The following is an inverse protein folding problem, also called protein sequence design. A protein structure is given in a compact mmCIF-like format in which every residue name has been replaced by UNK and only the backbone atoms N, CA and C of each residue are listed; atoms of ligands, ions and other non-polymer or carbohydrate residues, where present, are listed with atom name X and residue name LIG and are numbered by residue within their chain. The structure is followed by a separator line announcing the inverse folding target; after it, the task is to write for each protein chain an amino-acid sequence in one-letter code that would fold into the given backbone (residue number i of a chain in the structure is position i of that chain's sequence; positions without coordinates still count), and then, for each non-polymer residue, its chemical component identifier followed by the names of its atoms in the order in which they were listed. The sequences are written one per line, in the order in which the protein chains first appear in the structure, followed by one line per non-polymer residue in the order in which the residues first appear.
data_IF_867131541979
#
_entry.id   IF_867131541979
#
_cell.length_a   1.000
_cell.length_b   1.000
_cell.length_c   1.000
_cell.angle_alpha   90.00
_cell.angle_beta   90.00
_cell.angle_gamma   90.00
#
_symmetry.space_group_name_H-M   'P 1'
#
loop_
_entity.id
_entity.type
_entity.pdbx_description
1 polymer ?
#
# COMPACT_ATOMS: atom_id res chain seq x y z
N UNK A 1 -20.18 10.10 9.23
CA UNK A 1 -20.48 8.50 7.80
C UNK A 1 -19.57 9.52 6.72
N UNK A 2 -18.68 9.40 6.08
CA UNK A 2 -18.20 10.24 5.10
C UNK A 2 -19.38 9.95 4.12
N UNK A 3 -20.11 11.01 3.58
CA UNK A 3 -21.05 10.63 2.69
C UNK A 3 -20.24 10.82 1.26
N UNK A 4 -20.29 9.25 0.82
CA UNK A 4 -20.15 8.86 -0.48
C UNK A 4 -20.80 10.12 -2.36
N UNK A 5 -21.38 10.95 -1.36
CA UNK A 5 -22.48 12.13 -2.24
C UNK A 5 -21.22 13.30 -1.96
N UNK A 6 -20.88 13.83 -0.80
CA UNK A 6 -19.72 14.96 -0.64
C UNK A 6 -18.76 14.62 -1.12
N UNK A 7 -17.58 13.16 -1.41
CA UNK A 7 -16.84 12.71 -2.23
C UNK A 7 -16.91 13.43 -3.68
N UNK A 8 -17.74 12.62 -4.29
CA UNK A 8 -18.45 13.26 -5.65
C UNK A 8 -18.48 14.30 -5.80
N UNK A 9 -18.92 15.29 -5.34
CA UNK A 9 -18.90 16.65 -5.72
C UNK A 9 -17.57 17.58 -4.82
N UNK A 10 -16.56 17.11 -4.34
CA UNK A 10 -15.30 18.01 -3.96
C UNK A 10 -14.41 17.26 -5.59
N UNK A 11 -14.52 16.06 -5.72
CA UNK A 11 -13.82 15.56 -6.98
C UNK A 11 -14.84 16.15 -8.26
N UNK A 12 -15.94 16.56 -8.78
CA UNK A 12 -15.93 17.64 -9.73
C UNK A 12 -15.70 19.13 -9.47
N UNK A 13 -15.59 19.48 -8.07
CA UNK A 13 -14.98 20.98 -7.84
C UNK A 13 -13.60 21.10 -8.02
N UNK A 14 -12.90 20.29 -8.12
CA UNK A 14 -11.37 19.70 -8.30
C UNK A 14 -11.38 19.69 -9.60
N UNK A 15 -12.00 19.04 -10.45
CA UNK A 15 -12.03 18.88 -12.09
C UNK A 15 -12.63 20.26 -12.61
N UNK A 16 -13.69 20.79 -12.20
CA UNK A 16 -13.95 22.24 -12.48
C UNK A 16 -13.22 23.54 -12.29
N UNK A 17 -12.17 23.35 -11.48
CA UNK A 17 -11.22 24.57 -10.76
C UNK A 17 -9.52 24.03 -11.28
N UNK A 18 -9.26 22.76 -11.59
CA UNK A 18 -8.05 22.38 -12.21
C UNK A 18 -7.45 23.44 -13.18
N UNK A 19 -7.96 24.21 -13.87
CA UNK A 19 -7.16 24.70 -14.91
C UNK A 19 -6.69 26.20 -14.33
N UNK A 20 -7.41 26.29 -13.26
CA UNK A 20 -6.99 27.60 -12.12
C UNK A 20 -6.04 27.37 -10.86
N UNK A 21 -5.89 25.86 -11.02
CA UNK A 21 -4.78 25.37 -10.07
C UNK A 21 -3.50 25.45 -10.45
N UNK A 22 -2.75 25.70 -9.78
CA UNK A 22 -1.12 25.55 -10.03
C UNK A 22 -1.13 23.49 -10.10
N UNK A 23 -0.34 23.00 -10.67
CA UNK A 23 0.35 21.50 -10.73
C UNK A 23 0.44 21.24 -9.58
N UNK A 24 1.28 21.53 -8.25
CA UNK A 24 1.62 21.69 -7.12
C UNK A 24 0.10 21.17 -6.34
N UNK A 25 -0.79 22.40 -6.58
CA UNK A 25 -1.94 22.07 -5.61
C UNK A 25 -2.94 21.79 -6.26
N UNK A 26 -2.85 21.05 -7.60
CA UNK A 26 -3.71 20.18 -8.00
C UNK A 26 -3.95 18.51 -7.69
N UNK A 27 -2.51 18.36 -7.64
CA UNK A 27 -1.35 16.99 -6.97
C UNK A 27 -1.88 16.82 -5.64
N UNK A 28 -1.80 18.03 -4.88
CA UNK A 28 -2.18 17.79 -3.25
C UNK A 28 -3.77 17.63 -3.28
N UNK A 29 -4.31 18.16 -3.82
CA UNK A 29 -5.87 18.45 -3.49
C UNK A 29 -6.30 16.78 -4.51
N UNK A 30 -5.76 16.04 -5.09
CA UNK A 30 -5.80 14.60 -5.49
C UNK A 30 -5.52 13.63 -4.31
N UNK A 31 -4.38 13.81 -4.44
CA UNK A 31 -3.74 13.07 -3.62
C UNK A 31 -5.17 13.01 -1.63
N UNK A 32 -5.01 14.21 -1.28
CA UNK A 32 -5.79 14.08 -0.20
C UNK A 32 -7.61 13.97 -0.38
N UNK A 33 -8.15 13.97 -1.47
CA UNK A 33 -9.26 13.26 -2.02
C UNK A 33 -9.32 11.55 -2.18
N UNK A 34 -8.12 11.22 -2.37
CA UNK A 34 -7.89 9.86 -2.41
C UNK A 34 -7.70 9.32 -1.18
N UNK A 35 -7.17 10.12 -0.12
CA UNK A 35 -7.03 9.55 1.03
C UNK A 35 -8.52 9.31 2.04
N UNK A 36 -9.28 10.58 1.39
CA UNK A 36 -10.69 10.17 1.89
C UNK A 36 -11.40 9.26 1.16
N UNK A 37 -11.46 8.77 0.26
CA UNK A 37 -11.81 7.58 -0.81
C UNK A 37 -11.40 6.30 0.49
N UNK A 38 -10.06 6.13 -0.05
CA UNK A 38 -9.66 5.13 1.00
C UNK A 38 -10.32 5.11 2.21
N UNK A 39 -10.75 6.36 3.12
CA UNK A 39 -10.89 6.26 4.54
C UNK A 39 -12.22 5.56 4.30
N UNK A 40 -13.40 6.12 2.80
CA UNK A 40 -14.93 5.68 2.92
C UNK A 40 -14.98 4.00 2.58
N UNK A 41 -14.13 3.70 1.98
CA UNK A 41 -13.98 2.01 1.29
C UNK A 41 -13.81 1.40 2.75
N UNK A 42 -12.63 1.88 3.97
CA UNK A 42 -12.57 1.17 4.87
C UNK A 42 -13.76 0.95 6.00
N UNK A 43 -14.63 2.06 5.20
CA UNK A 43 -16.00 2.25 6.26
C UNK A 43 -17.03 1.09 5.69
N UNK A 44 -17.02 0.44 4.45
CA UNK A 44 -18.07 -0.32 3.73
C UNK A 44 -18.33 0.67 2.50
N UNK A 45 -17.67 1.54 2.37
CA UNK A 45 -17.84 2.11 0.89
C UNK A 45 -18.01 1.63 -0.40
N UNK A 46 -18.27 1.58 -1.72
CA UNK A 46 -18.93 0.44 -2.40
C UNK A 46 -17.51 -0.04 -3.52
N UNK A 47 -16.04 0.02 -3.61
CA UNK A 47 -15.10 -0.92 -3.86
C UNK A 47 -15.28 0.12 -5.31
N UNK A 48 -15.87 -0.60 -6.28
CA UNK A 48 -15.72 -0.12 -7.54
C UNK A 48 -16.19 1.06 -7.88
N UNK A 49 -17.22 1.26 -6.97
CA UNK A 49 -17.28 3.45 -7.16
C UNK A 49 -16.45 4.31 -6.35
N UNK A 50 -15.68 3.96 -5.78
CA UNK A 50 -14.68 4.29 -4.83
C UNK A 50 -12.85 4.35 -6.05
N UNK A 51 -13.23 3.13 -6.85
CA UNK A 51 -12.15 3.31 -7.75
C UNK A 51 -12.84 3.76 -8.72
N UNK A 52 -13.28 3.83 -9.24
CA UNK A 52 -13.46 4.58 -10.60
C UNK A 52 -13.50 6.23 -10.08
N UNK A 53 -14.03 6.82 -8.63
CA UNK A 53 -13.58 8.32 -8.50
C UNK A 53 -12.09 8.49 -8.54
N UNK A 54 -11.57 7.63 -8.09
CA UNK A 54 -9.93 7.62 -7.64
C UNK A 54 -9.53 7.64 -9.38
N UNK A 55 -9.69 7.17 -10.18
CA UNK A 55 -9.07 6.97 -11.33
C UNK A 55 -9.27 8.42 -11.84
N UNK A 56 -10.30 9.27 -11.66
CA UNK A 56 -10.76 10.72 -11.79
C UNK A 56 -9.40 12.00 -11.69
N UNK A 57 -9.06 11.33 -10.05
CA UNK A 57 -8.14 11.78 -9.90
C UNK A 57 -6.80 11.65 -10.25
N UNK A 58 -6.58 10.43 -10.05
CA UNK A 58 -4.96 10.09 -10.49
C UNK A 58 -4.23 10.53 -11.89
N UNK A 59 -5.17 11.13 -13.02
CA UNK A 59 -4.60 12.26 -13.75
C UNK A 59 -3.72 13.55 -13.52
N UNK A 60 -4.25 13.89 -12.46
CA UNK A 60 -3.73 15.28 -11.66
C UNK A 60 -2.67 15.26 -10.36
N UNK A 61 -1.84 13.75 -10.35
CA UNK A 61 -1.16 13.21 -9.90
C UNK A 61 0.00 12.98 -10.69
N UNK A 62 -0.72 12.10 -11.63
CA UNK A 62 0.39 11.69 -12.47
C UNK A 62 -0.16 11.63 -14.00
N UNK A 63 0.48 12.89 -15.04
CA UNK A 63 0.07 13.07 -16.04
C UNK A 63 0.72 11.76 -17.20
N UNK A 64 1.51 10.87 -17.15
CA UNK A 64 2.10 10.09 -18.10
C UNK A 64 1.65 8.93 -18.41
N UNK A 65 1.49 8.20 -19.23
CA UNK A 65 0.61 7.27 -19.43
C UNK A 65 1.24 5.61 -18.99
N UNK A 66 2.39 5.25 -18.89
CA UNK A 66 2.90 4.71 -18.48
C UNK A 66 2.99 4.45 -16.96
N UNK A 67 3.49 5.78 -15.87
CA UNK A 67 3.45 5.65 -14.50
C UNK A 67 2.04 5.76 -14.24
N UNK A 68 1.02 6.52 -14.96
CA UNK A 68 -0.53 6.40 -14.87
C UNK A 68 -0.87 4.77 -14.31
N UNK A 69 -1.03 3.95 -15.09
CA UNK A 69 -1.08 2.70 -15.26
C UNK A 69 -0.85 2.14 -13.64
N UNK A 70 0.80 2.31 -13.51
CA UNK A 70 1.38 1.71 -12.12
C UNK A 70 0.92 2.31 -10.79
N UNK A 71 0.32 3.78 -11.19
CA UNK A 71 -0.33 4.32 -9.88
C UNK A 71 -1.76 3.65 -9.50
N UNK A 72 -2.89 3.72 -10.77
CA UNK A 72 -3.68 3.01 -10.93
C UNK A 72 -3.88 1.78 -10.31
N UNK A 73 -3.17 0.92 -10.51
CA UNK A 73 -2.74 -0.68 -9.91
C UNK A 73 -2.79 -0.61 -8.67
N UNK A 74 -1.45 0.27 -8.29
CA UNK A 74 -1.28 0.17 -6.96
C UNK A 74 -2.45 0.52 -6.09
N UNK A 75 -3.51 1.86 -6.22
CA UNK A 75 -4.15 2.59 -6.06
C UNK A 75 -5.39 1.46 -5.96
N UNK A 76 -5.98 0.52 -6.83
CA UNK A 76 -6.49 -0.71 -7.00
C UNK A 76 -6.59 -1.77 -5.84
N UNK A 77 -5.40 -1.91 -5.39
CA UNK A 77 -4.53 -3.00 -4.60
C UNK A 77 -5.07 -2.30 -3.32
N UNK A 78 -4.72 -1.19 -2.76
CA UNK A 78 -4.64 -0.23 -1.62
C UNK A 78 -6.25 -0.36 -1.23
N UNK A 79 -7.16 -0.06 -2.33
CA UNK A 79 -8.70 0.23 -2.04
C UNK A 79 -8.90 -1.13 -1.51
N UNK A 80 -8.48 -2.76 -2.43
CA UNK A 80 -8.97 -3.47 -2.28
C UNK A 80 -8.69 -4.23 -0.82
N UNK A 81 -7.51 -3.67 0.09
CA UNK A 81 -6.82 -4.64 1.18
C UNK A 81 -7.70 -3.35 1.82
N UNK A 82 -8.02 -1.93 2.08
CA UNK A 82 -8.97 -1.32 2.73
C UNK A 82 -10.31 -1.85 2.80
N UNK A 83 -11.01 -2.38 1.78
CA UNK A 83 -12.47 -2.86 1.35
C UNK A 83 -12.53 -4.02 2.97
N UNK A 84 -11.75 -4.94 2.06
CA UNK A 84 -11.31 -6.34 3.11
C UNK A 84 -10.26 -6.43 3.32
N UNK A 85 -9.73 -6.09 4.46
CA UNK A 85 -8.61 -5.96 5.40
C UNK A 85 -8.10 -7.45 5.39
N UNK A 86 -6.87 -7.52 5.06
CA UNK A 86 -6.14 -9.31 5.60
C UNK A 86 -6.86 -9.64 7.17
N UNK A 87 -7.10 -10.96 7.16
CA UNK A 87 -7.66 -11.23 8.63
C UNK A 87 -6.45 -11.35 9.93
N UNK A 88 -6.72 -10.40 10.82
CA UNK A 88 -5.55 -10.69 11.97
C UNK A 88 -5.65 -11.43 11.70
N UNK A 89 -3.77 -11.51 12.52
CA UNK A 89 -2.89 -12.78 13.02
C UNK A 89 -3.99 -13.35 13.92
N UNK A 90 -3.83 -14.98 14.06
CA UNK A 90 -3.99 -15.73 15.38
C UNK A 90 -3.22 -15.95 16.30
N UNK A 91 -3.78 -16.26 17.82
CA UNK A 91 -2.84 -16.32 18.52
C UNK A 91 -1.55 -16.93 18.27
N UNK A 92 -1.44 -18.32 17.27
CA UNK A 92 -0.22 -18.56 16.93
C UNK A 92 0.77 -18.15 16.19
N UNK A 93 -0.30 -17.49 15.16
CA UNK A 93 0.66 -16.78 14.31
C UNK A 93 0.96 -15.36 14.87
N UNK A 94 0.81 -14.57 15.45
CA UNK A 94 0.90 -13.34 16.30
C UNK A 94 1.85 -13.89 17.11
N UNK A 95 2.45 -15.14 17.70
CA UNK A 95 3.57 -15.59 18.36
C UNK A 95 4.71 -16.30 17.41
N UNK A 96 4.46 -17.08 16.31
CA UNK A 96 5.43 -16.73 15.02
C UNK A 96 5.64 -15.52 14.17
N UNK A 97 5.04 -14.51 14.38
CA UNK A 97 5.60 -13.45 13.61
C UNK A 97 6.19 -12.72 14.69
N UNK A 98 6.36 -12.92 16.38
CA UNK A 98 7.44 -12.34 16.96
C UNK A 98 8.80 -13.40 17.17
N UNK A 99 8.30 -14.78 17.06
CA UNK A 99 9.83 -15.03 16.86
C UNK A 99 10.35 -14.91 15.52
N UNK A 100 9.57 -14.73 13.77
CA UNK A 100 10.28 -14.02 12.80
C UNK A 100 11.22 -12.61 13.17
N UNK A 101 10.42 -11.74 13.47
CA UNK A 101 10.99 -10.73 13.79
C UNK A 101 12.25 -10.29 14.66
N UNK A 102 12.58 -11.38 15.74
CA UNK A 102 14.05 -11.82 16.43
C UNK A 102 14.89 -12.22 15.80
N UNK A 103 14.46 -13.51 14.99
CA UNK A 103 15.20 -14.20 14.22
C UNK A 103 15.89 -13.48 12.86
N UNK A 104 14.85 -12.44 12.72
CA UNK A 104 15.50 -11.28 11.30
C UNK A 104 16.30 -10.76 11.73
N UNK A 105 16.45 -9.97 13.09
CA UNK A 105 17.31 -9.00 13.46
C UNK A 105 18.63 -9.46 13.55
N UNK A 106 18.56 -11.32 13.81
CA UNK A 106 19.89 -11.61 14.41
C UNK A 106 20.41 -12.24 12.46
N UNK A 107 19.79 -12.71 11.60
CA UNK A 107 20.18 -13.00 10.45
C UNK A 107 20.71 -11.74 9.67
N UNK A 108 19.95 -10.26 9.87
CA UNK A 108 20.54 -9.24 9.34
C UNK A 108 21.72 -8.72 9.76
N UNK A 109 22.20 -8.90 10.87
CA UNK A 109 23.14 -8.15 11.99
C UNK A 109 24.84 -9.15 11.58
N UNK A 110 23.83 -10.54 11.48
CA UNK A 110 25.11 -11.74 11.24
C UNK A 110 25.50 -11.19 10.04
N UNK A 111 24.54 -11.06 8.65
CA UNK A 111 25.52 -10.75 7.23
C UNK A 111 25.77 -9.02 7.17
N UNK A 112 25.28 -8.72 7.97
CA UNK A 112 25.78 -6.87 8.00
C UNK A 112 27.34 -6.89 8.72
N UNK A 113 27.63 -7.90 9.55
CA UNK A 113 28.85 -7.90 10.45
C UNK A 113 29.83 -9.17 8.95
N UNK A 114 29.25 -10.13 8.67
CA UNK A 114 30.24 -10.87 7.78
C UNK A 114 30.23 -10.95 6.84
N UNK A 115 29.97 -10.09 5.66
CA UNK A 115 29.66 -9.70 4.30
C UNK A 115 29.55 -8.24 3.79
N UNK A 116 30.60 -8.01 3.29
CA UNK A 116 31.45 -6.49 2.38
C UNK A 116 30.76 -6.59 1.31
N UNK A 117 30.00 -5.60 0.97
CA UNK A 117 29.14 -5.14 -0.22
C UNK A 117 27.86 -5.35 -0.04
N UNK A 118 27.39 -3.94 -0.37
CA UNK A 118 25.59 -4.05 -0.30
C UNK A 118 24.74 -4.22 -1.06
N UNK A 119 25.12 -4.55 -1.99
CA UNK A 119 24.35 -5.63 -3.37
C UNK A 119 24.07 -6.96 -2.79
N UNK A 120 25.15 -7.70 -2.69
CA UNK A 120 25.87 -8.82 -2.03
C UNK A 120 24.99 -9.02 -0.12
N UNK A 121 25.22 -8.22 0.81
CA UNK A 121 24.15 -8.42 2.09
C UNK A 121 23.00 -8.26 1.06
N UNK A 122 22.63 -7.48 0.78
CA UNK A 122 21.02 -7.48 0.48
C UNK A 122 20.14 -8.77 -0.09
N UNK A 123 21.35 -9.40 -0.81
CA UNK A 123 21.03 -10.42 -1.80
C UNK A 123 20.63 -11.98 -0.91
N UNK A 124 21.97 -11.66 0.11
CA UNK A 124 21.99 -12.81 1.37
C UNK A 124 21.17 -12.67 2.73
N UNK A 125 20.96 -11.51 2.67
CA UNK A 125 19.07 -11.12 3.56
C UNK A 125 18.45 -11.56 2.88
N UNK A 126 17.83 -11.24 1.57
CA UNK A 126 16.76 -11.61 1.27
C UNK A 126 16.67 -13.17 1.49
N UNK A 127 17.59 -13.73 0.87
CA UNK A 127 17.54 -15.42 0.76
C UNK A 127 17.00 -16.13 2.54
N UNK A 128 18.34 -15.20 2.82
CA UNK A 128 18.26 -15.87 4.72
C UNK A 128 16.63 -15.77 5.45
N UNK A 129 16.08 -14.77 4.76
CA UNK A 129 14.86 -13.95 5.29
C UNK A 129 13.66 -15.31 4.76
N UNK A 130 13.86 -14.92 3.43
CA UNK A 130 13.05 -16.41 2.37
C UNK A 130 12.69 -17.56 3.18
N UNK A 131 13.78 -18.07 3.54
CA UNK A 131 14.13 -19.48 4.00
C UNK A 131 13.44 -19.36 5.66
N UNK A 132 13.51 -18.70 6.16
CA UNK A 132 13.42 -18.30 7.54
C UNK A 132 11.73 -17.97 7.52
N UNK A 133 10.95 -17.44 6.83
CA UNK A 133 9.89 -17.37 6.58
C UNK A 133 8.61 -18.62 6.37
N UNK A 134 9.83 -19.54 5.63
CA UNK A 134 9.07 -20.83 5.05
C UNK A 134 9.23 -22.18 6.36
N UNK A 135 10.04 -21.55 6.98
CA UNK A 135 10.60 -22.34 8.07
C UNK A 135 9.94 -22.52 9.59
N UNK A 136 9.22 -20.56 9.73
CA UNK A 136 8.28 -20.36 10.70
C UNK A 136 6.89 -20.66 10.01
N UNK A 137 6.45 -20.40 9.10
CA UNK A 137 5.27 -20.29 8.40
C UNK A 137 4.27 -21.41 7.85
N UNK A 138 5.63 -22.04 7.09
CA UNK A 138 5.17 -22.89 5.72
C UNK A 138 5.19 -22.53 4.39
N UNK A 139 5.37 -21.21 4.78
CA UNK A 139 5.25 -20.40 3.27
C UNK A 139 6.77 -19.07 3.16
N UNK A 140 6.87 -19.34 1.90
CA UNK A 140 7.84 -18.14 1.80
C UNK A 140 7.47 -16.59 1.62
N UNK A 141 6.03 -16.23 1.57
CA UNK A 141 5.32 -15.36 1.42
C UNK A 141 4.20 -15.14 2.61
N UNK A 142 3.85 -15.22 4.07
CA UNK A 142 2.73 -15.34 4.60
C UNK A 142 1.99 -13.61 4.51
N UNK A 143 1.02 -13.54 4.05
CA UNK A 143 0.07 -11.81 3.69
C UNK A 143 -0.10 -11.21 4.93
N UNK A 144 0.24 -12.20 6.23
CA UNK A 144 0.04 -11.33 7.46
C UNK A 144 1.04 -11.02 7.60
N UNK A 145 2.71 -10.92 7.63
CA UNK A 145 3.50 -10.45 7.34
C UNK A 145 3.65 -8.83 6.74
N UNK A 146 2.56 -8.71 5.60
CA UNK A 146 2.93 -7.83 4.84
C UNK A 146 1.60 -6.30 5.01
N UNK A 147 1.29 -6.78 6.51
CA UNK A 147 0.48 -5.58 7.06
C UNK A 147 1.60 -4.13 7.42
#
# INVERSE_FOLDING_TARGET
MLDIKALAANIAALSQSASTLSEAERKQRAENLIEEIKSAVAKGANLNQAYAYAQELTPYIEPQPKPLEALNYQLWMALKDSHTPPPAPTPVQREQIGLYAKASEQVIDEVLASVVGEEQQYNLIEEKLSALRKQIFGMEEPQFLLQ
#
